data_IF_162524896579
#
_entry.id   IF_162524896579
#
_cell.length_a   1.000
_cell.length_b   1.000
_cell.length_c   1.000
_cell.angle_alpha   90.00
_cell.angle_beta   90.00
_cell.angle_gamma   90.00
#
_symmetry.space_group_name_H-M   'P 1'
#
loop_
_entity.id
_entity.type
_entity.pdbx_description
1 polymer ?
#
# COMPACT_ATOMS: atom_id res chain seq x y z
N UNK A 1 11.62 8.00 -11.91
CA UNK A 1 10.13 7.04 -12.08
C UNK A 1 10.65 6.18 -12.05
N UNK A 2 10.33 4.56 -11.57
CA UNK A 2 10.22 3.14 -11.87
C UNK A 2 9.36 2.46 -12.10
N UNK A 3 9.08 1.30 -12.75
CA UNK A 3 7.82 0.26 -12.52
C UNK A 3 8.37 -0.49 -11.15
N UNK A 4 7.14 -0.76 -10.63
CA UNK A 4 7.43 -1.53 -9.62
C UNK A 4 6.35 -2.70 -9.72
N UNK A 5 6.37 -3.55 -10.81
CA UNK A 5 5.61 -4.70 -10.97
C UNK A 5 6.18 -5.56 -10.40
N UNK A 6 7.67 -6.08 -10.99
CA UNK A 6 8.65 -6.70 -9.83
C UNK A 6 7.98 -7.18 -8.11
N UNK A 7 8.63 -6.00 -7.57
CA UNK A 7 8.01 -5.79 -6.05
C UNK A 7 6.79 -6.64 -5.90
N UNK A 8 5.79 -5.65 -6.31
CA UNK A 8 4.24 -6.16 -6.44
C UNK A 8 3.88 -7.65 -6.65
N UNK A 9 4.79 -8.13 -7.68
CA UNK A 9 4.23 -9.76 -7.61
C UNK A 9 5.26 -10.30 -6.45
N UNK A 10 6.14 -9.95 -6.42
CA UNK A 10 6.71 -10.57 -5.11
C UNK A 10 5.59 -10.70 -3.63
N UNK A 11 5.31 -9.39 -3.14
CA UNK A 11 4.48 -8.69 -1.78
C UNK A 11 3.47 -10.11 -2.20
N UNK A 12 2.28 -10.15 -3.76
CA UNK A 12 1.46 -10.74 -3.70
C UNK A 12 1.82 -12.00 -3.95
N UNK A 13 2.72 -12.44 -3.62
CA UNK A 13 2.80 -13.79 -3.00
C UNK A 13 2.97 -14.27 -1.95
N UNK A 14 2.86 -13.65 -0.64
CA UNK A 14 2.58 -13.28 0.63
C UNK A 14 1.25 -12.66 0.69
N UNK A 15 0.50 -12.92 -0.22
CA UNK A 15 -1.15 -12.64 0.55
C UNK A 15 -2.04 -13.68 1.13
N UNK A 16 -2.20 -14.35 2.03
CA UNK A 16 -3.16 -15.26 2.57
C UNK A 16 -3.64 -15.58 1.56
N UNK A 17 -4.38 -16.57 1.03
CA UNK A 17 -5.95 -17.39 0.21
C UNK A 17 -6.85 -16.87 1.03
N UNK A 18 -6.74 -16.98 2.57
CA UNK A 18 -7.89 -16.35 3.06
C UNK A 18 -7.93 -14.81 2.92
N UNK A 19 -7.51 -13.97 3.43
CA UNK A 19 -7.23 -12.65 2.98
C UNK A 19 -8.20 -12.80 1.77
N UNK A 20 -7.45 -13.26 0.52
CA UNK A 20 -8.06 -13.12 -0.94
C UNK A 20 -9.50 -13.26 -0.67
N UNK A 21 -10.54 -14.19 0.08
CA UNK A 21 -12.06 -14.99 0.14
C UNK A 21 -12.49 -13.15 0.24
N UNK A 22 -11.53 -12.29 1.44
CA UNK A 22 -12.32 -10.97 1.59
C UNK A 22 -12.24 -10.00 0.89
N UNK A 23 -11.40 -9.97 -0.19
CA UNK A 23 -10.75 -9.11 -1.12
C UNK A 23 -11.81 -9.36 -2.73
N UNK A 24 -12.47 -10.50 -2.44
CA UNK A 24 -13.48 -10.52 -2.98
C UNK A 24 -14.65 -9.69 -4.20
N UNK A 25 -14.36 -8.43 -3.10
CA UNK A 25 -15.42 -7.25 -3.78
C UNK A 25 -15.05 -6.41 -4.66
N UNK A 26 -12.82 -6.24 -4.88
CA UNK A 26 -12.66 -5.89 -5.41
C UNK A 26 -12.06 -6.84 -6.78
N UNK A 27 -11.18 -6.12 -8.00
CA UNK A 27 -10.42 -6.75 -8.50
C UNK A 27 -9.49 -6.46 -8.92
N UNK A 28 -8.38 -6.48 -8.97
CA UNK A 28 -6.99 -5.79 -10.18
C UNK A 28 -7.39 -5.36 -11.22
N UNK A 29 -7.17 -4.54 -11.86
CA UNK A 29 -7.60 -4.05 -13.04
C UNK A 29 -6.76 -4.14 -14.51
N UNK A 30 -7.54 -4.27 -15.78
CA UNK A 30 -6.96 -4.82 -16.59
C UNK A 30 -6.56 -3.40 -17.16
N UNK A 31 -5.48 -3.64 -18.20
CA UNK A 31 -4.99 -2.10 -19.23
C UNK A 31 -5.92 -2.09 -19.65
N UNK A 32 -7.11 -2.55 -20.20
CA UNK A 32 -7.83 -1.53 -20.96
C UNK A 32 -8.69 -0.56 -19.93
N UNK A 33 -9.23 -1.25 -18.71
CA UNK A 33 -9.68 -0.57 -17.89
C UNK A 33 -8.68 0.69 -17.48
N UNK A 34 -7.63 0.68 -17.34
CA UNK A 34 -6.67 1.88 -16.98
C UNK A 34 -6.52 2.73 -18.32
N UNK A 35 -6.54 2.42 -19.69
CA UNK A 35 -6.78 3.07 -20.98
C UNK A 35 -7.91 3.73 -20.96
N UNK A 36 -8.92 3.39 -20.37
CA UNK A 36 -10.18 4.03 -20.43
C UNK A 36 -10.67 5.20 -19.39
N UNK A 37 -9.66 4.75 -17.96
CA UNK A 37 -9.52 5.79 -17.11
C UNK A 37 -8.73 6.94 -17.18
N UNK A 38 -7.23 6.81 -18.32
CA UNK A 38 -6.79 7.93 -18.67
C UNK A 38 -7.65 8.61 -19.28
N UNK A 39 -8.07 8.02 -20.74
CA UNK A 39 -8.85 8.84 -21.25
C UNK A 39 -9.87 9.87 -21.12
N UNK A 40 -10.79 9.03 -19.52
CA UNK A 40 -11.55 10.21 -19.02
C UNK A 40 -10.72 11.40 -18.37
N UNK A 41 -9.63 10.63 -17.83
CA UNK A 41 -9.21 11.98 -16.79
C UNK A 41 -8.20 12.84 -18.03
N UNK A 42 -8.21 12.82 -19.18
CA UNK A 42 -7.21 13.48 -20.24
C UNK A 42 -5.88 13.75 -19.62
N UNK A 43 -4.81 12.26 -19.21
CA UNK A 43 -4.28 12.13 -18.18
C UNK A 43 -3.40 10.97 -18.62
N UNK A 44 -2.33 10.38 -18.63
CA UNK A 44 -1.75 9.14 -18.41
C UNK A 44 -1.19 8.90 -17.03
N UNK A 45 -1.49 8.00 -16.86
CA UNK A 45 -1.58 7.47 -15.06
C UNK A 45 0.23 7.44 -15.24
N UNK A 46 0.74 7.84 -13.97
CA UNK A 46 2.05 7.40 -13.58
C UNK A 46 2.15 5.31 -13.66
N UNK A 47 3.65 5.41 -14.12
CA UNK A 47 4.10 4.02 -14.29
C UNK A 47 3.50 3.58 -12.92
N UNK A 48 3.81 3.92 -11.97
CA UNK A 48 3.83 2.90 -10.53
C UNK A 48 2.32 2.50 -10.25
N UNK A 49 2.00 3.72 -10.73
CA UNK A 49 -0.10 3.65 -10.64
C UNK A 49 -0.49 2.98 -11.11
N UNK A 50 -0.12 2.52 -12.70
CA UNK A 50 -0.37 1.51 -13.11
C UNK A 50 -0.34 -0.02 -12.66
N UNK A 51 0.98 0.06 -12.06
CA UNK A 51 1.36 -1.19 -11.85
C UNK A 51 0.53 -1.26 -10.21
N UNK A 52 0.16 -0.37 -9.49
CA UNK A 52 -0.86 -0.59 -8.72
C UNK A 52 -1.81 -1.06 -9.24
N UNK A 53 -2.34 -0.57 -9.91
CA UNK A 53 -3.66 -1.19 -10.20
C UNK A 53 -4.01 -2.31 -11.00
N UNK A 54 -2.84 -2.48 -11.39
CA UNK A 54 -2.54 -4.51 -11.89
C UNK A 54 -2.53 -5.21 -11.31
N UNK A 55 -1.68 -4.87 -9.82
CA UNK A 55 -1.28 -5.93 -8.95
C UNK A 55 -1.68 -6.05 -7.53
N UNK A 56 -2.19 -4.87 -6.67
CA UNK A 56 -2.29 -4.83 -6.03
C UNK A 56 -3.70 -3.91 -5.61
N UNK A 57 -4.65 -3.19 -6.72
CA UNK A 57 -6.15 -2.62 -6.32
C UNK A 57 -6.62 -3.11 -5.00
N UNK A 58 -6.82 -4.41 -5.56
CA UNK A 58 -8.21 -5.11 -4.83
C UNK A 58 -7.54 -5.42 -3.23
N UNK A 59 -6.34 -4.99 -2.93
CA UNK A 59 -5.91 -5.47 -1.57
C UNK A 59 -6.14 -3.65 -0.87
N UNK A 60 -5.36 -2.83 -1.81
CA UNK A 60 -5.00 -1.73 -1.39
C UNK A 60 -6.73 -0.69 -1.76
N UNK A 61 -7.65 -1.22 -2.48
CA UNK A 61 -8.98 -0.26 -1.98
C UNK A 61 -10.02 -1.64 -1.21
N UNK A 62 -9.88 -2.16 -0.55
CA UNK A 62 -10.39 -2.93 0.32
C UNK A 62 -10.10 -2.67 1.40
N UNK A 63 -8.60 -1.91 1.73
CA UNK A 63 -8.28 -1.41 2.96
C UNK A 63 -8.15 -0.07 3.49
N UNK A 64 -8.69 0.59 2.01
CA UNK A 64 -8.93 2.07 1.66
C UNK A 64 -8.01 2.92 1.59
N UNK A 65 -6.86 2.50 1.14
CA UNK A 65 -5.89 3.68 0.86
C UNK A 65 -5.50 4.09 -0.51
N UNK A 66 -6.54 3.16 -1.59
CA UNK A 66 -6.56 3.32 -2.89
C UNK A 66 -7.57 3.87 -3.32
N UNK A 67 -8.10 4.74 -4.19
CA UNK A 67 -9.15 5.14 -4.62
C UNK A 67 -9.29 4.05 -5.92
N UNK A 68 -10.54 3.37 -6.23
CA UNK A 68 -11.27 2.92 -6.89
C UNK A 68 -10.65 3.69 -8.78
N UNK A 69 -10.79 3.20 -9.65
CA UNK A 69 -10.24 3.74 -10.44
C UNK A 69 -11.15 4.74 -11.52
N UNK A 70 -12.43 4.08 -11.24
CA UNK A 70 -13.77 4.51 -11.58
C UNK A 70 -13.99 6.10 -11.10
N UNK A 71 -13.29 6.27 -9.88
CA UNK A 71 -13.72 7.02 -8.69
C UNK A 71 -12.49 8.38 -8.70
N UNK A 72 -11.57 8.02 -9.68
CA UNK A 72 -10.22 8.96 -9.77
C UNK A 72 -11.07 10.16 -10.44
N UNK A 73 -10.62 11.37 -9.94
CA UNK A 73 -10.75 12.42 -10.24
C UNK A 73 -9.77 13.73 -10.59
N UNK A 74 -10.17 15.09 -10.97
CA UNK A 74 -9.37 16.07 -10.66
C UNK A 74 -9.79 16.57 -9.79
N UNK A 75 -9.37 16.83 -8.45
CA UNK A 75 -9.40 18.35 -8.05
C UNK A 75 -8.50 19.70 -8.02
N UNK A 76 -9.52 20.13 -8.95
CA UNK A 76 -8.41 21.63 -9.52
C UNK A 76 -7.62 21.19 -10.76
N UNK A 77 -5.63 21.07 -9.91
CA UNK A 77 -4.73 20.90 -10.37
C UNK A 77 -4.31 19.30 -10.12
N UNK A 78 -5.04 18.86 -8.68
CA UNK A 78 -3.92 18.00 -8.29
C UNK A 78 -5.54 16.36 -8.52
N UNK A 79 -4.42 15.32 -8.79
CA UNK A 79 -5.38 13.98 -9.29
C UNK A 79 -5.02 12.92 -7.71
N UNK A 80 -5.72 12.75 -6.77
CA UNK A 80 -5.56 11.99 -6.03
C UNK A 80 -5.72 10.31 -6.00
N UNK A 81 -4.68 9.81 -5.55
CA UNK A 81 -4.79 8.28 -5.94
C UNK A 81 -5.12 7.16 -4.24
N UNK A 82 -4.51 8.13 -3.39
CA UNK A 82 -4.16 7.41 -2.24
C UNK A 82 -4.97 8.30 -0.91
N UNK A 83 -5.39 7.28 -0.06
CA UNK A 83 -5.47 7.99 1.57
C UNK A 83 -4.53 7.67 2.28
N UNK A 84 -4.08 8.36 2.99
CA UNK A 84 -2.98 8.18 4.23
C UNK A 84 -3.63 7.26 4.85
N UNK A 85 -2.53 6.58 5.76
CA UNK A 85 -3.06 5.83 6.97
C UNK A 85 -3.02 6.67 7.91
N UNK A 86 -3.94 6.56 8.93
CA UNK A 86 -4.44 7.62 10.27
C UNK A 86 -4.64 8.84 9.94
N UNK A 87 -5.00 9.50 8.55
CA UNK A 87 -5.31 10.60 8.22
C UNK A 87 -6.34 10.28 7.52
N UNK A 88 -6.94 11.59 7.23
CA UNK A 88 -7.98 11.64 6.43
C UNK A 88 -7.69 12.67 5.27
N UNK A 89 -6.25 12.29 4.77
CA UNK A 89 -5.61 13.18 4.04
C UNK A 89 -5.83 12.35 2.48
N UNK A 90 -6.24 12.91 1.49
CA UNK A 90 -5.41 12.51 0.24
C UNK A 90 -3.80 12.63 -0.28
N UNK A 91 -3.20 11.66 -1.01
CA UNK A 91 -2.37 11.78 -1.44
C UNK A 91 -2.36 11.73 -2.85
N UNK A 92 -1.77 12.33 -4.08
CA UNK A 92 -1.25 12.43 -5.19
C UNK A 92 -0.41 13.24 -5.94
N UNK A 93 -0.49 13.75 -7.27
CA UNK A 93 0.17 14.41 -7.74
C UNK A 93 -0.65 15.67 -8.50
N UNK A 94 0.76 16.72 -8.65
CA UNK A 94 -0.08 17.94 -9.29
C UNK A 94 -0.02 17.64 -10.99
N UNK A 95 -1.20 18.63 -11.69
CA UNK A 95 -0.59 18.22 -13.64
C UNK A 95 0.47 19.16 -13.68
N UNK A 96 0.77 18.44 -14.84
CA UNK A 96 1.80 19.62 -15.36
C UNK A 96 3.37 19.27 -14.57
N UNK A 97 3.85 18.62 -13.56
CA UNK A 97 4.67 18.58 -12.97
C UNK A 97 5.44 16.76 -13.67
N UNK A 98 6.34 16.37 -13.98
CA UNK A 98 6.92 15.31 -14.57
C UNK A 98 8.01 14.55 -13.59
N UNK A 99 8.18 15.11 -12.54
CA UNK A 99 8.67 14.49 -11.00
C UNK A 99 8.56 13.52 -10.29
N UNK A 100 7.16 13.55 -10.32
CA UNK A 100 6.64 12.33 -9.60
C UNK A 100 6.06 12.93 -8.25
N UNK A 101 6.65 13.75 -7.62
CA UNK A 101 6.62 14.38 -6.35
C UNK A 101 4.97 14.30 -5.72
N UNK A 102 4.86 14.17 -4.79
CA UNK A 102 3.77 13.72 -3.82
C UNK A 102 3.39 15.17 -3.42
N UNK A 103 2.09 15.24 -3.13
CA UNK A 103 1.27 15.95 -2.45
C UNK A 103 -0.12 15.70 -2.04
N UNK A 104 -0.16 15.85 -0.70
CA UNK A 104 -1.35 15.89 0.42
C UNK A 104 -2.12 17.43 0.57
N UNK A 105 -3.45 16.62 0.65
CA UNK A 105 -4.69 17.63 0.83
C UNK A 105 -5.42 16.98 1.46
N UNK A 106 -6.55 18.15 2.02
CA UNK A 106 -7.98 17.93 2.84
C UNK A 106 -9.23 17.84 1.34
N UNK A 107 -9.50 16.18 1.10
CA UNK A 107 -10.66 16.21 0.14
C UNK A 107 -11.43 17.71 1.13
N UNK A 108 -12.00 18.15 -0.46
CA UNK A 108 -13.01 19.29 0.22
C UNK A 108 -14.45 19.09 -0.27
N UNK A 109 -14.76 17.65 0.51
CA UNK A 109 -15.83 17.22 -0.07
C UNK A 109 -16.94 17.91 1.45
N UNK A 110 -17.66 19.16 0.91
CA UNK A 110 -18.64 19.83 2.13
C UNK A 110 -19.94 19.33 2.12
N UNK A 111 -20.18 18.59 1.62
CA UNK A 111 -21.54 17.64 1.57
C UNK A 111 -21.38 16.35 2.40
N UNK A 112 -20.09 16.27 2.54
CA UNK A 112 -19.29 14.37 3.61
C UNK A 112 -20.46 13.75 2.43
N UNK A 113 -20.32 13.55 0.97
CA UNK A 113 -21.51 12.46 0.66
C UNK A 113 -20.58 11.56 -0.37
N UNK A 114 -19.42 12.08 -0.89
CA UNK A 114 -18.19 11.26 -2.00
C UNK A 114 -18.36 9.97 -1.28
N UNK A 115 -18.26 9.24 0.53
CA UNK A 115 -18.35 8.19 0.53
C UNK A 115 -19.23 7.01 -0.09
N UNK A 116 -20.67 7.92 0.23
CA UNK A 116 -21.63 6.98 -0.04
C UNK A 116 -21.60 6.98 -1.61
N UNK A 117 -20.99 7.09 -2.45
CA UNK A 117 -20.95 6.85 -3.58
C UNK A 117 -19.80 5.69 -4.40
N UNK A 118 -18.82 5.22 -3.17
CA UNK A 118 -18.03 4.24 -3.31
C UNK A 118 -18.45 3.48 -2.29
N UNK A 119 -19.50 3.76 -1.78
CA UNK A 119 -20.64 2.56 -0.65
C UNK A 119 -21.34 1.84 -1.59
N UNK A 120 -21.86 2.69 -2.46
CA UNK A 120 -22.97 2.18 -3.47
C UNK A 120 -21.94 1.63 -4.79
N UNK A 121 -20.77 1.72 -5.24
CA UNK A 121 -19.82 1.36 -6.31
C UNK A 121 -19.75 0.08 -5.68
N UNK A 122 -19.23 -0.17 -4.52
CA UNK A 122 -18.59 -1.71 -3.71
C UNK A 122 -20.12 -2.74 -4.03
N UNK A 123 -21.30 -2.18 -2.98
CA UNK A 123 -22.15 -2.76 -3.10
C UNK A 123 -22.84 -3.47 -4.43
N UNK A 124 -22.67 -2.53 -5.56
CA UNK A 124 -22.76 -2.73 -6.83
C UNK A 124 -21.33 -3.82 -7.46
N UNK A 125 -20.50 -4.13 -7.15
CA UNK A 125 -19.18 -4.68 -7.70
C UNK A 125 -19.57 -6.12 -6.57
N UNK A 126 -20.12 -6.25 -5.77
CA UNK A 126 -20.30 -7.48 -5.04
C UNK A 126 -21.58 -8.33 -5.57
N UNK A 127 -22.61 -7.58 -5.96
CA UNK A 127 -23.59 -8.00 -6.99
C UNK A 127 -23.58 -8.06 -8.09
N UNK A 128 -22.20 -7.52 -8.55
CA UNK A 128 -22.39 -7.83 -10.05
C UNK A 128 -23.19 -6.73 -10.91
N UNK A 129 -23.61 -6.04 -10.42
CA UNK A 129 -24.75 -4.84 -11.06
C UNK A 129 -23.73 -3.79 -11.35
N UNK A 130 -23.58 -4.24 -12.93
CA UNK A 130 -22.85 -3.41 -13.91
C UNK A 130 -23.52 -2.02 -14.49
N UNK A 131 -25.18 -2.11 -14.24
CA UNK A 131 -25.97 -0.63 -14.31
C UNK A 131 -25.85 0.05 -13.09
N UNK A 132 -25.62 -0.52 -11.78
CA UNK A 132 -25.92 0.04 -10.49
C UNK A 132 -24.04 0.77 -10.21
N UNK A 133 -22.74 0.06 -10.76
CA UNK A 133 -21.62 0.52 -11.12
C UNK A 133 -21.67 1.95 -12.10
N UNK A 134 -22.47 1.96 -12.75
CA UNK A 134 -22.44 3.04 -13.80
C UNK A 134 -23.37 3.88 -13.48
N UNK A 135 -24.19 3.50 -12.60
CA UNK A 135 -24.82 4.60 -11.83
C UNK A 135 -23.95 5.71 -10.97
N UNK A 136 -23.38 4.91 -9.29
CA UNK A 136 -22.72 5.34 -8.92
C UNK A 136 -21.76 5.96 -9.39
N UNK A 137 -20.74 5.42 -10.60
CA UNK A 137 -19.68 6.27 -10.67
C UNK A 137 -19.79 7.82 -11.62
N UNK A 138 -20.94 7.84 -12.87
CA UNK A 138 -21.86 8.59 -13.73
C UNK A 138 -22.29 9.94 -12.44
N UNK A 139 -22.80 9.54 -10.84
CA UNK A 139 -23.29 10.19 -9.97
C UNK A 139 -22.03 11.16 -9.39
N UNK A 140 -20.93 10.50 -9.20
CA UNK A 140 -19.59 10.63 -8.70
C UNK A 140 -18.84 11.44 -9.51
N UNK A 141 -18.84 11.28 -10.74
CA UNK A 141 -17.77 12.19 -11.96
C UNK A 141 -18.93 12.95 -11.90
N UNK A 142 -20.49 13.28 -11.88
CA UNK A 142 -21.45 14.73 -11.99
C UNK A 142 -21.02 15.34 -10.77
N UNK A 143 -20.44 14.80 -9.72
CA UNK A 143 -20.75 15.61 -8.20
C UNK A 143 -19.70 16.51 -8.10
N UNK A 144 -18.06 15.78 -8.61
CA UNK A 144 -17.05 16.51 -8.40
C UNK A 144 -16.78 17.70 -9.95
N UNK A 145 -17.33 17.32 -10.95
CA UNK A 145 -17.66 17.95 -11.99
C UNK A 145 -17.90 19.42 -12.10
N UNK A 146 -18.76 19.50 -10.99
CA UNK A 146 -19.73 20.97 -10.78
C UNK A 146 -19.11 21.24 -9.40
N UNK A 147 -18.11 20.67 -8.96
CA UNK A 147 -17.05 21.57 -7.90
C UNK A 147 -15.71 22.00 -8.21
N UNK A 148 -15.21 21.16 -9.42
CA UNK A 148 -14.24 21.54 -10.12
C UNK A 148 -14.41 22.76 -10.98
N UNK A 149 -15.62 23.86 -10.61
CA UNK A 149 -15.80 25.06 -11.63
C UNK A 149 -14.51 25.92 -10.26
N UNK A 150 -13.71 26.30 -11.33
CA UNK A 150 -12.13 27.07 -10.57
C UNK A 150 -12.92 28.29 -9.31
N UNK A 151 -12.47 28.58 -8.26
CA UNK A 151 -12.75 29.55 -7.59
C UNK A 151 -13.79 28.85 -6.52
N UNK A 152 -14.76 27.79 -6.37
CA UNK A 152 -15.52 27.80 -5.33
C UNK A 152 -14.96 26.49 -4.71
N UNK A 153 -14.30 25.36 -4.82
CA UNK A 153 -13.90 23.87 -4.40
C UNK A 153 -12.89 23.71 -4.39
N UNK A 154 -11.65 24.57 -4.29
CA UNK A 154 -9.83 24.05 -4.30
C UNK A 154 -9.94 22.94 -3.00
N UNK A 155 -8.81 22.26 -3.51
CA UNK A 155 -8.33 21.03 -2.30
C UNK A 155 -8.11 21.97 -1.45
N UNK A 156 -8.15 21.31 -0.05
CA UNK A 156 -7.57 22.17 1.15
C UNK A 156 -6.35 21.92 1.64
N UNK A 157 -5.26 23.37 2.28
CA UNK A 157 -4.63 22.75 2.84
C UNK A 157 -3.09 21.85 2.26
N UNK A 158 -3.05 22.02 0.56
CA UNK A 158 -2.43 21.10 -0.30
C UNK A 158 -1.02 21.91 0.16
N UNK A 159 -0.36 20.59 0.13
CA UNK A 159 1.69 20.80 0.66
C UNK A 159 1.90 20.15 -0.16
N UNK A 160 3.12 19.80 -0.20
CA UNK A 160 4.07 19.15 -0.95
C UNK A 160 4.63 18.17 0.44
N UNK A 161 4.59 16.75 -0.12
CA UNK A 161 5.45 15.78 0.94
C UNK A 161 6.88 16.01 0.58
N UNK A 162 7.48 16.63 1.42
CA UNK A 162 8.80 17.18 1.99
C UNK A 162 9.17 16.62 3.22
N UNK A 163 8.83 16.04 4.13
CA UNK A 163 8.92 15.82 5.43
C UNK A 163 8.41 14.02 5.51
N UNK A 164 9.35 13.58 6.26
CA UNK A 164 8.70 12.03 6.91
C UNK A 164 9.75 11.50 5.64
N UNK A 165 9.72 9.70 5.96
CA UNK A 165 10.46 9.06 5.57
C UNK A 165 11.06 9.10 3.69
N UNK A 166 12.00 9.05 3.38
CA UNK A 166 12.15 9.44 1.88
C UNK A 166 11.20 8.43 1.03
N UNK A 167 11.07 7.28 1.46
CA UNK A 167 10.09 6.58 0.50
C UNK A 167 8.58 7.26 0.35
N UNK A 168 8.02 8.01 1.43
CA UNK A 168 7.03 8.47 1.10
C UNK A 168 7.02 9.97 0.78
N UNK A 169 8.36 10.59 -0.13
CA UNK A 169 8.64 11.76 -0.92
C UNK A 169 8.37 10.92 -2.34
N UNK A 170 7.98 10.15 -2.88
CA UNK A 170 8.14 9.43 -3.88
C UNK A 170 6.89 8.49 -4.48
N UNK A 171 6.17 8.44 -5.46
CA UNK A 171 4.94 7.94 -5.63
C UNK A 171 5.19 6.45 -5.76
N UNK A 172 6.32 6.06 -6.41
CA UNK A 172 6.98 4.15 -6.02
C UNK A 172 7.39 4.11 -4.29
N UNK A 173 7.90 4.74 -4.03
CA UNK A 173 8.08 4.10 -2.34
C UNK A 173 6.84 4.48 -1.45
N UNK A 174 6.11 4.92 -1.94
CA UNK A 174 4.57 5.58 -1.12
C UNK A 174 4.02 4.35 -1.45
N UNK A 175 3.69 4.00 -2.75
CA UNK A 175 2.91 3.21 -3.21
C UNK A 175 3.07 1.17 -2.64
N UNK A 176 4.52 1.08 -2.91
CA UNK A 176 4.82 0.11 -1.85
C UNK A 176 4.85 0.17 -0.42
N UNK A 177 5.12 1.33 0.09
CA UNK A 177 4.63 1.40 1.45
C UNK A 177 3.22 0.72 2.02
N UNK A 178 2.59 1.46 0.82
CA UNK A 178 1.10 1.00 1.00
C UNK A 178 0.59 -0.45 1.06
N UNK A 179 1.33 -1.01 -0.08
CA UNK A 179 0.95 -2.18 -0.10
C UNK A 179 1.74 -3.22 0.62
N UNK A 180 3.00 -2.74 1.83
CA UNK A 180 3.32 -3.54 2.83
C UNK A 180 2.22 -3.39 3.83
N UNK A 181 2.50 -2.12 4.40
CA UNK A 181 1.14 -1.94 5.30
C UNK A 181 -0.36 -2.32 5.29
N UNK A 182 -0.44 -2.67 4.41
CA UNK A 182 -1.98 -3.30 4.56
C UNK A 182 -1.67 -4.46 4.26
N UNK A 183 -0.48 -5.50 3.79
CA UNK A 183 -0.59 -7.11 3.97
C UNK A 183 -0.34 -7.23 5.56
N UNK A 184 0.64 -6.21 6.10
CA UNK A 184 0.70 -6.42 8.07
C UNK A 184 -0.23 -5.78 8.72
N UNK A 185 -1.59 -4.84 8.14
CA UNK A 185 -3.03 -4.60 8.32
C UNK A 185 -3.84 -5.80 9.24
N UNK A 186 -3.78 -6.35 7.82
CA UNK A 186 -4.59 -7.59 7.39
C UNK A 186 -4.08 -8.60 8.10
N UNK A 187 -3.11 -9.05 7.93
CA UNK A 187 -2.57 -10.07 9.09
C UNK A 187 -2.49 -9.68 10.53
N UNK A 188 -2.18 -8.96 10.74
CA UNK A 188 -2.26 -8.31 12.08
C UNK A 188 -3.92 -8.31 12.56
N UNK A 189 -4.72 -7.79 11.66
CA UNK A 189 -6.05 -8.17 12.20
C UNK A 189 -6.92 -9.89 12.52
N UNK A 190 -6.46 -10.54 11.41
CA UNK A 190 -6.76 -11.81 11.59
C UNK A 190 -5.79 -12.43 12.31
N UNK A 191 -5.02 -11.85 12.81
CA UNK A 191 -4.05 -12.70 14.07
C UNK A 191 -4.57 -13.98 15.41
N UNK A 192 -6.15 -13.45 15.37
CA UNK A 192 -6.90 -13.55 16.91
C UNK A 192 -7.43 -14.70 16.05
N UNK A 193 -7.87 -15.35 15.18
CA UNK A 193 -8.39 -16.27 13.93
C UNK A 193 -7.41 -16.86 13.72
N UNK A 194 -6.31 -17.13 13.85
CA UNK A 194 -5.27 -17.87 12.98
C UNK A 194 -4.27 -18.90 14.57
N UNK A 195 -5.27 -18.94 15.03
CA UNK A 195 -4.67 -19.89 16.79
C UNK A 195 -3.60 -21.77 15.98
N UNK A 196 -3.53 -21.70 15.04
CA UNK A 196 -2.62 -22.78 14.10
C UNK A 196 -2.11 -22.62 13.00
N UNK A 197 -1.88 -21.40 12.30
CA UNK A 197 -1.45 -21.60 11.21
C UNK A 197 0.04 -20.67 11.12
N UNK A 198 1.46 -21.60 11.13
CA UNK A 198 2.18 -20.59 11.06
C UNK A 198 3.10 -19.75 9.89
N UNK A 199 1.92 -19.37 9.18
CA UNK A 199 2.41 -18.82 8.07
C UNK A 199 2.45 -17.13 8.38
N UNK A 200 2.14 -16.97 9.07
CA UNK A 200 2.54 -15.61 9.57
C UNK A 200 3.22 -15.36 11.16
N UNK A 201 4.18 -14.92 11.38
CA UNK A 201 4.63 -14.80 12.70
C UNK A 201 5.51 -13.53 13.06
N UNK A 202 5.32 -13.47 14.14
CA UNK A 202 5.84 -11.70 14.98
C UNK A 202 7.15 -12.00 15.73
N UNK A 203 7.90 -11.43 15.44
CA UNK A 203 8.79 -11.31 16.66
C UNK A 203 8.69 -10.62 17.83
N UNK A 204 9.67 -10.70 19.03
CA UNK A 204 9.52 -10.63 20.27
C UNK A 204 9.40 -8.48 19.51
N UNK A 205 8.94 -7.60 20.22
CA UNK A 205 9.16 -6.35 19.84
C UNK A 205 10.75 -6.16 20.21
N UNK A 206 11.50 -4.58 19.94
CA UNK A 206 12.79 -4.31 19.66
C UNK A 206 12.69 -4.04 21.45
N UNK A 207 13.23 -3.82 22.46
CA UNK A 207 13.98 -3.32 23.48
C UNK A 207 14.06 -1.87 22.94
N UNK A 208 13.78 -1.05 23.48
CA UNK A 208 14.05 0.70 23.36
C UNK A 208 15.00 1.11 23.27
N UNK A 209 16.04 0.78 23.42
CA UNK A 209 17.12 0.87 24.33
C UNK A 209 18.51 0.47 23.22
N UNK A 210 17.95 -0.41 22.19
CA UNK A 210 18.91 -0.76 21.32
C UNK A 210 19.87 0.36 20.16
N UNK A 211 21.07 0.70 20.01
CA UNK A 211 21.37 1.68 19.02
C UNK A 211 21.25 1.46 17.96
N UNK A 212 22.11 2.17 17.27
CA UNK A 212 21.92 2.40 15.42
C UNK A 212 23.01 0.85 15.47
N UNK A 213 24.03 0.61 15.91
CA UNK A 213 24.65 -0.67 15.67
C UNK A 213 23.97 -1.95 15.87
N UNK A 214 23.49 -1.92 16.69
CA UNK A 214 22.36 -2.91 16.98
C UNK A 214 21.76 -3.41 15.63
N UNK A 215 21.03 -2.34 15.07
CA UNK A 215 20.73 -2.43 13.55
C UNK A 215 20.76 -3.11 12.53
N UNK A 216 22.53 -2.27 12.56
CA UNK A 216 23.36 -2.51 11.48
C UNK A 216 24.17 -3.76 11.49
N UNK A 217 24.08 -4.41 12.80
CA UNK A 217 24.54 -5.64 12.94
C UNK A 217 23.11 -6.99 12.68
N UNK A 218 22.33 -6.42 13.02
CA UNK A 218 21.19 -7.64 11.62
C UNK A 218 21.45 -6.79 10.33
N UNK A 219 21.01 -5.99 9.67
CA UNK A 219 20.91 -5.80 8.32
C UNK A 219 22.47 -6.29 7.91
N UNK A 220 23.21 -6.24 8.55
CA UNK A 220 24.63 -7.53 7.90
C UNK A 220 24.39 -9.19 8.26
N UNK A 221 23.67 -9.22 9.10
CA UNK A 221 23.51 -11.07 9.41
C UNK A 221 22.64 -11.21 8.32
N UNK A 222 21.45 -10.62 8.56
CA UNK A 222 19.98 -11.47 7.46
C UNK A 222 20.39 -11.36 5.44
N UNK A 223 21.44 -10.05 5.84
CA UNK A 223 21.57 -10.35 3.89
C UNK A 223 22.45 -11.46 3.53
N UNK A 224 23.13 -12.42 4.33
CA UNK A 224 23.58 -13.88 3.66
C UNK A 224 22.12 -14.47 3.09
N UNK A 225 20.46 -14.38 3.50
CA UNK A 225 19.94 -14.70 3.32
C UNK A 225 18.44 -14.20 2.46
N UNK A 226 18.61 -13.01 3.42
CA UNK A 226 17.35 -12.17 2.61
C UNK A 226 18.38 -11.05 2.16
N UNK A 227 17.23 -10.90 1.00
CA UNK A 227 17.87 -9.42 0.12
C UNK A 227 16.84 -8.44 0.24
N UNK A 228 17.04 -7.06 0.26
CA UNK A 228 15.75 -5.77 -0.19
C UNK A 228 14.98 -6.36 -0.86
N UNK A 229 13.06 -5.89 -0.81
CA UNK A 229 12.99 -6.46 -1.33
C UNK A 229 12.76 -5.56 -3.38
N UNK A 230 13.30 -4.79 -3.19
CA UNK A 230 13.59 -3.46 -4.38
C UNK A 230 15.20 -3.08 -4.36
N UNK A 231 15.39 -3.45 -5.76
CA UNK A 231 16.79 -3.43 -6.47
C UNK A 231 17.21 -2.13 -6.03
N UNK A 232 16.07 -0.76 -5.82
CA UNK A 232 15.74 0.55 -5.49
C UNK A 232 15.72 0.74 -4.44
N UNK A 233 17.02 1.16 -3.20
CA UNK A 233 16.82 1.57 -2.23
C UNK A 233 16.51 2.45 -1.57
N UNK A 234 16.43 3.15 -2.72
CA UNK A 234 15.55 4.47 -2.55
C UNK A 234 13.97 4.39 -1.63
N UNK A 235 13.62 3.37 -2.66
CA UNK A 235 12.05 2.69 -2.47
C UNK A 235 11.91 2.37 -1.19
N UNK A 236 12.89 1.94 -0.20
CA UNK A 236 12.39 1.16 0.79
C UNK A 236 13.01 1.66 2.53
N UNK A 237 14.10 2.62 2.24
CA UNK A 237 15.30 3.19 3.39
C UNK A 237 14.19 4.00 3.74
N UNK A 238 14.26 4.14 5.25
CA UNK A 238 13.91 4.50 6.61
C UNK A 238 14.52 5.48 7.21
N UNK A 239 14.82 6.61 6.13
CA UNK A 239 16.19 7.73 5.79
C UNK A 239 16.79 6.85 6.89
N UNK A 240 17.28 7.74 8.31
CA UNK A 240 18.86 6.89 9.22
C UNK A 240 18.26 5.96 9.75
N UNK A 241 17.33 5.35 9.88
CA UNK A 241 17.72 3.56 9.73
C UNK A 241 18.00 2.81 9.28
N UNK A 242 18.43 1.74 9.96
CA UNK A 242 19.88 0.73 9.41
C UNK A 242 19.03 -0.33 8.69
N UNK A 243 17.74 -0.31 8.51
CA UNK A 243 17.13 -1.34 8.72
C UNK A 243 16.34 -0.87 7.33
N UNK A 244 15.56 -1.94 6.05
CA UNK A 244 14.98 -1.23 4.80
C UNK A 244 13.19 -1.74 5.65
N UNK A 245 12.23 -1.20 4.88
CA UNK A 245 11.16 -1.86 5.40
C UNK A 245 10.30 -3.69 4.71
N UNK A 246 11.50 -3.97 4.02
CA UNK A 246 11.05 -5.42 4.05
C UNK A 246 12.25 -6.03 3.07
N UNK A 247 12.11 -7.27 3.48
CA UNK A 247 13.12 -8.33 2.73
C UNK A 247 12.72 -9.36 2.53
N UNK A 248 13.36 -10.35 1.05
CA UNK A 248 12.49 -11.47 0.80
C UNK A 248 13.82 -12.34 0.95
N UNK A 249 13.70 -13.49 1.43
CA UNK A 249 14.54 -14.64 1.18
C UNK A 249 14.90 -15.39 -0.42
N UNK A 250 15.73 -15.18 -0.16
CA UNK A 250 17.09 -15.56 -1.44
C UNK A 250 15.96 -16.85 -2.70
N UNK A 251 15.23 -17.98 -2.10
CA UNK A 251 14.43 -18.65 -2.08
C UNK A 251 12.85 -18.20 -2.50
N UNK A 252 12.55 -17.48 -2.33
CA UNK A 252 11.62 -16.74 -2.04
C UNK A 252 9.93 -17.67 -1.46
N UNK A 253 10.57 -18.01 -0.15
CA UNK A 253 9.52 -18.85 0.72
C UNK A 253 9.42 -17.76 1.59
N UNK A 254 9.77 -16.79 2.17
CA UNK A 254 9.43 -16.19 3.54
C UNK A 254 9.63 -14.67 2.73
N UNK A 255 9.17 -13.57 3.51
CA UNK A 255 8.88 -12.30 3.03
C UNK A 255 9.14 -11.38 4.68
N UNK A 256 10.62 -11.08 5.25
CA UNK A 256 10.58 -10.67 6.29
C UNK A 256 10.26 -8.83 6.26
N UNK A 257 9.51 -8.25 7.01
CA UNK A 257 8.71 -6.74 6.75
C UNK A 257 8.95 -6.70 8.06
N UNK A 258 9.65 -5.10 8.31
CA UNK A 258 9.52 -4.42 9.50
C UNK A 258 8.38 -3.35 9.67
N UNK A 259 8.00 -3.59 11.01
CA UNK A 259 7.16 -2.92 11.55
C UNK A 259 7.16 -1.31 12.02
N UNK A 260 6.73 -0.82 11.94
CA UNK A 260 6.81 0.91 12.04
C UNK A 260 6.69 1.07 13.27
N UNK A 261 5.72 1.41 14.48
CA UNK A 261 5.81 1.39 15.83
C UNK A 261 4.88 0.17 16.62
N UNK A 262 4.74 -0.22 17.47
CA UNK A 262 6.22 -0.26 18.00
C UNK A 262 6.99 -1.57 17.09
N UNK A 263 8.19 -1.18 17.09
CA UNK A 263 9.06 -1.83 16.33
C UNK A 263 9.02 -3.34 16.98
N UNK A 264 8.76 -4.24 15.36
CA UNK A 264 9.41 -5.58 15.54
C UNK A 264 9.44 -6.27 14.15
N UNK A 265 9.51 -7.27 13.80
CA UNK A 265 9.42 -7.99 12.96
C UNK A 265 8.17 -8.68 12.64
N UNK A 266 7.84 -8.55 11.03
CA UNK A 266 6.52 -9.72 10.58
C UNK A 266 7.00 -10.71 9.90
N UNK A 267 7.09 -12.08 10.26
CA UNK A 267 7.68 -12.59 9.25
C UNK A 267 6.02 -13.63 8.52
N UNK A 268 6.22 -13.91 6.72
CA UNK A 268 5.47 -14.07 6.13
C UNK A 268 6.05 -15.13 5.49
N UNK A 269 5.35 -16.16 5.65
CA UNK A 269 5.65 -17.50 4.28
C UNK A 269 4.78 -18.24 3.61
N UNK A 270 4.86 -18.93 2.57
CA UNK A 270 3.86 -18.99 1.46
C UNK A 270 3.07 -20.60 1.96
N UNK A 271 3.56 -21.32 3.29
CA UNK A 271 2.94 -21.89 3.90
C UNK A 271 3.46 -22.37 5.12
N UNK A 272 3.80 -23.19 6.12
CA UNK A 272 3.63 -23.52 7.65
C UNK A 272 5.22 -23.19 7.43
N UNK A 273 5.77 -22.40 8.24
CA UNK A 273 7.17 -21.97 8.01
C UNK A 273 8.11 -23.26 8.95
N UNK A 274 8.82 -23.78 7.95
CA UNK A 274 9.94 -25.09 8.21
C UNK A 274 10.91 -24.81 9.48
N UNK A 275 11.22 -25.82 10.64
CA UNK A 275 11.99 -25.36 11.65
C UNK A 275 13.33 -24.66 11.30
N UNK A 276 13.84 -25.24 10.40
CA UNK A 276 15.10 -24.89 9.54
C UNK A 276 15.30 -23.25 9.56
N UNK A 277 14.21 -22.90 8.73
CA UNK A 277 14.20 -21.34 8.03
C UNK A 277 14.25 -20.40 9.77
N UNK A 278 13.31 -21.06 10.49
CA UNK A 278 12.66 -20.33 11.89
C UNK A 278 13.76 -20.36 12.57
N UNK A 279 14.52 -21.38 13.02
CA UNK A 279 15.88 -20.86 13.67
C UNK A 279 16.77 -20.42 13.13
N UNK A 280 17.10 -20.69 11.32
CA UNK A 280 18.19 -19.73 10.86
C UNK A 280 17.74 -17.83 11.16
N UNK A 281 16.47 -17.53 10.79
CA UNK A 281 15.86 -15.99 11.21
C UNK A 281 15.82 -15.84 12.56
N UNK A 282 15.51 -16.80 13.54
CA UNK A 282 15.88 -16.26 15.25
C UNK A 282 17.51 -16.01 15.31
N UNK A 283 18.37 -16.63 14.58
CA UNK A 283 20.01 -16.81 14.85
C UNK A 283 19.88 -15.38 14.30
N UNK A 284 19.84 -14.97 12.72
CA UNK A 284 20.78 -13.58 12.40
C UNK A 284 19.68 -12.61 12.76
N UNK A 285 18.42 -12.57 13.40
CA UNK A 285 17.72 -11.59 14.14
C UNK A 285 17.98 -11.04 15.54
N UNK A 286 18.71 -12.27 15.84
CA UNK A 286 18.31 -12.07 17.79
C UNK A 286 17.20 -12.19 17.89
N UNK A 287 16.08 -12.20 17.96
CA UNK A 287 14.85 -12.06 18.25
C UNK A 287 14.39 -13.68 18.27
N UNK A 288 13.09 -14.03 19.19
CA UNK A 288 12.13 -15.17 18.81
C UNK A 288 11.16 -15.03 17.90
N UNK A 289 10.27 -15.58 17.68
CA UNK A 289 9.19 -15.61 16.83
C UNK A 289 7.85 -16.40 17.19
N UNK A 290 6.81 -15.87 17.11
CA UNK A 290 5.87 -16.36 17.90
C UNK A 290 4.56 -16.22 16.79
N UNK A 291 3.08 -17.30 16.85
CA UNK A 291 2.26 -16.80 16.59
C UNK A 291 1.51 -15.89 17.31
N UNK A 292 0.91 -14.93 16.75
CA UNK A 292 0.25 -13.98 17.51
C UNK A 292 1.57 -12.66 18.23
N UNK A 293 0.93 -11.70 18.78
CA UNK A 293 1.09 -10.92 19.80
C UNK A 293 1.12 -11.32 21.49
#
# INVERSE_FOLDING_TARGET
>A
MYAIEKELKILRQFISPKLMDDLKKWKCYSEDEILAAEKRLHVKLPVPIRDIYRHMADLLVTSGYLRPLELLHWEGRYLGFFLSPGEDSVVGIQKGKTSGELYMWEENDPKGISWEYLDNLETACEEGDEEGKRKAVAAYQKYWKRRNIPFIHAPLNVHKQDQGPWFNQHLEGYGLFLAIHSIQEWEGMAWHEHTGETTCLFSDFFPARFSKEYFQNIAERIQDDFKPLSDHPELMDLDDFPLRMAYVHKDLEALLILGLEPVCFMLLTKGVAERALLEKVQEQTGLAFHVGF
#
